data_IF_665283549988
#
_entry.id   IF_665283549988
#
_cell.length_a   1.000
_cell.length_b   1.000
_cell.length_c   1.000
_cell.angle_alpha   90.00
_cell.angle_beta   90.00
_cell.angle_gamma   90.00
#
_symmetry.space_group_name_H-M   'P 1'
#
loop_
_entity.id
_entity.type
_entity.pdbx_description
1 polymer ?
#
# COMPACT_ATOMS: atom_id res chain seq x y z
N UNK A 1 5.27 27.38 -2.99
CA UNK A 1 4.30 26.10 -3.47
C UNK A 1 3.21 25.64 -2.64
N UNK A 2 2.10 25.42 -3.51
CA UNK A 2 0.74 24.99 -3.08
C UNK A 2 1.08 23.04 -3.03
N UNK A 3 1.02 22.50 -1.87
CA UNK A 3 1.37 21.34 -1.81
C UNK A 3 -0.08 20.46 -1.10
N UNK A 4 -0.91 19.95 -1.59
CA UNK A 4 -2.00 19.13 -1.07
C UNK A 4 -1.64 17.69 -0.88
N UNK A 5 -1.93 17.47 0.54
CA UNK A 5 -2.15 16.52 1.19
C UNK A 5 -3.21 15.80 1.88
N UNK A 6 -2.98 14.64 0.73
CA UNK A 6 -4.52 14.18 0.59
C UNK A 6 -4.86 12.59 1.26
N UNK A 7 -5.43 12.90 2.29
CA UNK A 7 -5.16 12.20 3.99
C UNK A 7 -6.58 11.64 4.70
N UNK A 8 -7.21 10.47 3.75
CA UNK A 8 -8.72 10.77 4.09
C UNK A 8 -8.57 9.21 5.17
N UNK A 9 -7.55 9.00 5.41
CA UNK A 9 -7.61 7.66 7.35
C UNK A 9 -6.66 8.37 7.97
N UNK A 10 -6.96 9.29 8.86
CA UNK A 10 -6.81 10.13 10.31
C UNK A 10 -7.12 8.83 11.30
N UNK A 11 -7.71 8.41 11.07
CA UNK A 11 -7.64 7.16 12.18
C UNK A 11 -6.89 6.38 12.70
N UNK A 12 -5.84 6.18 11.03
CA UNK A 12 -4.54 5.43 11.41
C UNK A 12 -3.62 6.43 12.25
N UNK A 13 -3.37 6.71 13.55
CA UNK A 13 -2.77 7.49 14.39
C UNK A 13 -1.31 7.87 13.75
N UNK A 14 -0.74 6.61 13.88
CA UNK A 14 0.86 6.37 13.72
C UNK A 14 0.93 6.48 12.55
N UNK A 15 0.05 6.97 11.40
CA UNK A 15 0.53 7.30 10.13
C UNK A 15 -0.04 8.34 9.77
N UNK A 16 -0.91 9.11 10.11
CA UNK A 16 -1.90 10.18 9.89
C UNK A 16 -0.90 11.64 11.21
N UNK A 17 -0.40 11.24 12.31
CA UNK A 17 0.52 12.26 12.95
C UNK A 17 1.83 12.06 12.44
N UNK A 18 2.64 11.45 12.00
CA UNK A 18 3.98 11.86 11.08
C UNK A 18 3.57 12.42 9.41
N UNK A 19 2.47 12.20 9.01
CA UNK A 19 2.37 12.66 7.79
C UNK A 19 1.96 14.35 8.45
N UNK A 20 1.16 14.45 8.76
CA UNK A 20 0.97 16.23 9.60
C UNK A 20 2.22 16.69 9.99
N UNK A 21 3.54 16.06 10.89
CA UNK A 21 4.71 16.68 11.01
C UNK A 21 5.37 16.93 9.59
N UNK A 22 5.38 16.29 8.65
CA UNK A 22 5.81 16.40 7.48
C UNK A 22 5.07 17.62 6.63
N UNK A 23 3.95 17.76 6.59
CA UNK A 23 3.09 18.94 6.04
C UNK A 23 3.32 20.39 7.18
N UNK A 24 3.49 19.79 8.08
CA UNK A 24 4.03 20.75 8.87
C UNK A 24 5.22 21.40 8.55
N UNK A 25 6.65 20.67 8.89
CA UNK A 25 7.77 21.04 8.14
C UNK A 25 8.20 21.75 6.93
N UNK A 26 7.01 20.98 5.92
CA UNK A 26 6.71 21.83 4.60
C UNK A 26 6.36 23.86 4.54
N UNK A 27 5.13 23.72 5.80
CA UNK A 27 4.37 24.60 5.80
C UNK A 27 5.42 25.65 6.85
N UNK A 28 6.59 25.33 7.44
CA UNK A 28 7.60 26.34 7.86
C UNK A 28 8.42 26.45 7.04
N UNK A 29 9.21 25.63 5.97
CA UNK A 29 9.78 26.05 4.74
C UNK A 29 8.78 27.01 3.96
N UNK A 30 7.73 27.18 4.63
CA UNK A 30 7.05 28.62 3.48
C UNK A 30 6.29 28.10 2.36
N UNK A 31 5.55 27.15 2.27
CA UNK A 31 4.74 26.17 1.25
C UNK A 31 3.35 26.40 1.78
N UNK A 32 2.30 26.71 1.05
CA UNK A 32 1.13 26.53 1.25
C UNK A 32 0.78 25.04 1.35
N UNK A 33 0.44 24.83 2.95
CA UNK A 33 -0.71 23.32 2.57
C UNK A 33 -2.18 23.30 2.56
N UNK A 34 -2.61 22.46 1.73
CA UNK A 34 -3.90 21.90 2.18
C UNK A 34 -4.23 20.83 2.31
N UNK A 35 -4.84 20.41 3.15
CA UNK A 35 -4.92 19.35 4.54
C UNK A 35 -6.31 18.71 4.37
N UNK A 36 -6.40 17.84 3.39
CA UNK A 36 -7.77 17.06 2.44
C UNK A 36 -8.34 15.92 3.60
N UNK A 37 -9.16 15.57 3.86
CA UNK A 37 -10.05 14.50 4.80
C UNK A 37 -10.87 13.81 3.91
N UNK A 38 -11.14 12.62 4.52
CA UNK A 38 -12.58 12.44 4.11
C UNK A 38 -13.99 13.00 4.42
N UNK A 39 -13.98 13.41 5.42
CA UNK A 39 -15.33 13.67 5.95
C UNK A 39 -16.83 12.77 5.83
N UNK A 40 -15.99 11.22 6.72
CA UNK A 40 -17.38 10.32 6.33
C UNK A 40 -17.84 9.99 5.06
N UNK A 41 -17.23 10.16 3.98
CA UNK A 41 -17.56 10.19 2.35
C UNK A 41 -17.16 8.41 2.47
N UNK A 42 -16.71 8.01 2.87
CA UNK A 42 -16.13 6.62 2.74
C UNK A 42 -16.85 5.22 3.81
N UNK A 43 -17.44 5.38 4.26
CA UNK A 43 -17.92 4.83 6.10
C UNK A 43 -18.72 3.61 5.22
N UNK A 44 -19.06 3.39 4.45
CA UNK A 44 -19.55 2.32 3.91
C UNK A 44 -18.45 1.23 4.13
N UNK A 45 -17.09 1.05 3.90
CA UNK A 45 -16.33 0.39 4.20
C UNK A 45 -14.80 1.16 4.09
N UNK A 46 -13.44 1.14 4.82
CA UNK A 46 -12.32 1.73 4.40
C UNK A 46 -11.50 1.31 5.13
N UNK A 47 -9.81 1.61 4.39
CA UNK A 47 -9.12 1.02 4.97
C UNK A 47 -8.50 1.89 6.63
N UNK A 48 -8.92 2.46 6.98
CA UNK A 48 -9.15 2.80 8.70
C UNK A 48 -10.11 2.08 9.30
N UNK A 49 -11.00 1.49 9.14
CA UNK A 49 -11.80 0.07 9.48
C UNK A 49 -10.94 -1.34 9.22
N UNK A 50 -10.71 -1.59 8.37
CA UNK A 50 -9.35 -2.60 8.36
C UNK A 50 -8.51 -2.66 9.05
N UNK A 51 -8.13 -1.29 8.98
CA UNK A 51 -7.07 -1.42 10.42
C UNK A 51 -7.22 -1.72 11.79
N UNK A 52 -8.47 -1.23 12.29
CA UNK A 52 -9.09 -1.87 13.64
C UNK A 52 -9.94 -2.91 13.41
N UNK A 53 -9.68 -3.64 12.42
CA UNK A 53 -9.95 -5.26 12.43
C UNK A 53 -11.46 -5.34 12.54
N UNK A 54 -12.45 -4.08 12.01
CA UNK A 54 -13.87 -4.11 11.59
C UNK A 54 -13.90 -4.64 10.24
N UNK A 55 -14.79 -5.47 10.57
CA UNK A 55 -15.09 -6.82 9.12
C UNK A 55 -15.86 -5.77 8.08
N UNK A 56 -16.25 -6.10 7.12
CA UNK A 56 -16.86 -5.95 6.11
C UNK A 56 -18.56 -5.14 6.40
N UNK A 57 -18.76 -6.58 6.52
CA UNK A 57 -19.95 -7.19 7.25
C UNK A 57 -20.43 -6.38 8.57
N UNK A 58 -19.78 -6.25 9.21
CA UNK A 58 -19.92 -5.45 10.68
C UNK A 58 -20.98 -4.18 10.60
N UNK A 59 -21.87 -4.12 11.68
CA UNK A 59 -22.76 -3.27 11.61
C UNK A 59 -22.25 -1.78 11.66
N UNK A 60 -23.55 -0.67 11.13
CA UNK A 60 -22.80 0.45 10.53
C UNK A 60 -22.43 0.96 11.99
N UNK A 61 -22.58 1.26 13.35
CA UNK A 61 -22.55 1.50 14.90
C UNK A 61 -20.57 1.40 14.94
N UNK A 62 -20.15 0.10 14.34
CA UNK A 62 -19.26 -0.16 14.82
C UNK A 62 -18.30 0.57 13.36
N UNK A 63 -18.69 1.00 12.53
CA UNK A 63 -17.98 1.59 11.42
C UNK A 63 -18.23 2.95 11.74
N UNK A 64 -18.91 3.85 12.65
CA UNK A 64 -19.57 5.30 12.67
C UNK A 64 -18.18 5.10 13.70
N UNK A 65 -17.86 4.18 14.93
CA UNK A 65 -17.04 4.68 15.77
C UNK A 65 -15.46 5.16 15.17
N UNK A 66 -15.10 4.71 14.02
CA UNK A 66 -14.35 4.85 13.22
C UNK A 66 -13.99 6.26 12.20
N UNK A 67 -15.09 6.25 12.07
CA UNK A 67 -15.26 7.69 11.47
C UNK A 67 -15.26 8.97 12.52
N UNK A 68 -16.12 8.65 13.47
CA UNK A 68 -16.12 9.64 14.51
C UNK A 68 -14.23 9.58 15.46
N UNK A 69 -13.33 8.67 15.11
CA UNK A 69 -12.10 8.64 15.32
C UNK A 69 -11.34 9.14 14.27
N UNK A 70 -11.99 9.17 13.36
CA UNK A 70 -11.14 10.26 11.83
C UNK A 70 -11.71 11.37 12.52
N UNK A 71 -12.79 11.88 12.70
CA UNK A 71 -12.94 12.96 12.69
C UNK A 71 -12.46 13.78 13.85
N UNK A 72 -12.30 13.24 14.98
CA UNK A 72 -11.45 13.64 16.14
C UNK A 72 -10.19 13.43 15.86
N UNK A 73 -9.72 13.23 15.40
CA UNK A 73 -7.56 13.04 14.84
C UNK A 73 -7.79 13.72 14.00
N UNK A 74 -8.56 14.05 12.89
CA UNK A 74 -8.62 15.15 11.79
C UNK A 74 -8.31 16.84 12.32
N UNK A 75 -9.49 17.09 13.42
CA UNK A 75 -9.64 17.99 14.46
C UNK A 75 -8.11 18.83 14.42
N UNK A 76 -7.57 17.88 15.63
CA UNK A 76 -6.45 17.98 16.59
C UNK A 76 -5.56 18.37 14.99
N UNK A 77 -5.31 17.74 14.46
CA UNK A 77 -4.06 17.92 13.18
C UNK A 77 -4.73 18.81 12.81
N UNK A 78 -6.00 19.46 12.33
CA UNK A 78 -6.17 20.53 11.48
C UNK A 78 -5.71 21.85 12.44
N UNK A 79 -6.27 21.87 13.51
CA UNK A 79 -6.28 23.21 14.24
C UNK A 79 -4.76 23.18 15.38
N UNK A 80 -4.39 22.10 15.48
CA UNK A 80 -2.81 22.36 15.84
C UNK A 80 -1.91 22.58 15.45
N UNK A 81 -1.74 22.25 14.06
CA UNK A 81 -0.82 22.67 12.73
C UNK A 81 -1.50 23.83 12.49
N UNK A 82 -2.71 24.43 12.72
CA UNK A 82 -3.30 25.23 11.48
C UNK A 82 -3.64 24.92 9.92
N UNK A 83 -3.68 23.67 9.53
CA UNK A 83 -3.38 23.39 8.11
C UNK A 83 -4.98 23.62 7.70
N UNK A 84 -5.43 24.35 6.46
CA UNK A 84 -6.47 24.90 6.20
C UNK A 84 -6.82 23.60 5.11
N UNK A 85 -8.06 23.24 4.53
CA UNK A 85 -8.24 22.37 3.99
C UNK A 85 -9.82 22.04 3.83
N UNK A 86 -10.44 21.00 3.19
CA UNK A 86 -12.09 20.98 3.34
C UNK A 86 -11.83 18.86 3.21
N UNK A 87 -13.09 18.49 3.41
CA UNK A 87 -13.19 17.37 3.15
C UNK A 87 -13.86 16.98 1.98
N UNK A 88 -13.62 15.87 1.98
CA UNK A 88 -14.01 15.15 0.48
C UNK A 88 -15.44 15.09 0.08
N UNK A 89 -15.92 15.12 1.43
CA UNK A 89 -18.00 14.91 1.62
C UNK A 89 -18.54 16.65 0.98
N UNK A 90 -17.80 17.20 1.54
CA UNK A 90 -17.71 19.14 1.35
C UNK A 90 -17.72 19.31 -0.54
N UNK A 91 -17.18 18.34 -1.27
CA UNK A 91 -16.74 18.62 -2.78
C UNK A 91 -17.65 17.63 -3.29
N UNK A 92 -18.36 16.59 -2.90
CA UNK A 92 -19.01 15.33 -3.70
C UNK A 92 -20.71 16.53 -3.38
N UNK A 93 -21.41 15.98 -4.71
CA UNK A 93 -22.43 16.73 -5.04
C UNK A 93 -23.35 15.47 -5.01
N UNK A 94 -24.68 15.26 -4.82
CA UNK A 94 -25.78 15.00 -5.10
C UNK A 94 -26.26 14.25 -6.50
N UNK A 95 -25.48 15.10 -6.72
CA UNK A 95 -24.95 14.65 -8.62
C UNK A 95 -24.30 13.84 -9.22
N UNK A 96 -23.21 13.80 -8.25
CA UNK A 96 -21.68 12.98 -8.51
C UNK A 96 -22.16 11.66 -7.47
N UNK A 97 -23.44 11.32 -5.89
CA UNK A 97 -23.78 10.71 -5.72
C UNK A 97 -24.61 9.87 -6.17
N UNK A 98 -25.33 10.59 -7.41
CA UNK A 98 -26.13 9.37 -8.16
C UNK A 98 -25.15 8.74 -9.40
N UNK A 99 -24.44 9.68 -10.10
CA UNK A 99 -23.75 9.34 -10.86
C UNK A 99 -22.59 8.26 -10.43
N UNK A 100 -22.62 8.08 -9.20
CA UNK A 100 -21.78 7.19 -8.52
C UNK A 100 -22.42 5.97 -8.21
N UNK A 101 -23.56 5.81 -7.59
CA UNK A 101 -24.58 4.95 -7.52
C UNK A 101 -24.73 4.24 -8.85
N UNK A 102 -25.57 4.77 -9.70
CA UNK A 102 -25.55 4.18 -11.04
C UNK A 102 -24.57 3.43 -11.96
N UNK A 103 -23.63 3.89 -11.52
CA UNK A 103 -22.31 3.25 -12.02
C UNK A 103 -22.31 1.95 -11.30
N UNK A 104 -22.19 2.04 -10.05
CA UNK A 104 -22.00 1.01 -8.98
C UNK A 104 -23.28 -0.05 -9.10
N UNK A 105 -24.51 0.85 -9.60
CA UNK A 105 -25.56 -0.98 -10.07
C UNK A 105 -25.23 -1.49 -11.27
N UNK A 106 -24.80 -0.21 -12.66
CA UNK A 106 -24.79 -0.89 -13.49
C UNK A 106 -23.07 -1.38 -13.75
N UNK A 107 -22.08 -2.04 -13.08
CA UNK A 107 -20.73 -2.76 -13.06
C UNK A 107 -21.30 -4.43 -12.78
N UNK A 108 -20.59 -5.26 -14.08
CA UNK A 108 -20.24 -6.21 -13.72
C UNK A 108 -18.86 -6.83 -13.14
N UNK A 109 -19.08 -8.26 -12.99
CA UNK A 109 -17.97 -8.86 -12.67
C UNK A 109 -16.74 -8.51 -13.94
N UNK A 110 -16.90 -8.91 -15.30
CA UNK A 110 -16.13 -9.06 -16.41
C UNK A 110 -16.26 -7.74 -17.01
N UNK A 111 -16.82 -6.56 -16.29
CA UNK A 111 -16.66 -4.93 -16.72
C UNK A 111 -15.75 -4.29 -15.44
N UNK A 112 -15.68 -4.51 -14.47
CA UNK A 112 -14.65 -3.98 -13.60
C UNK A 112 -13.18 -3.87 -13.66
N UNK A 113 -12.61 -4.75 -14.10
CA UNK A 113 -11.72 -4.30 -14.18
C UNK A 113 -10.93 -3.57 -16.31
N UNK A 114 -11.86 -3.65 -16.73
CA UNK A 114 -11.65 -2.91 -17.89
C UNK A 114 -12.54 -1.00 -17.53
N UNK A 115 -13.19 -1.27 -16.58
CA UNK A 115 -13.91 0.08 -16.31
C UNK A 115 -12.85 1.33 -16.01
N UNK A 116 -13.11 2.58 -17.05
CA UNK A 116 -12.25 3.39 -17.47
C UNK A 116 -13.61 4.82 -16.94
N UNK A 117 -13.06 5.62 -16.50
CA UNK A 117 -13.68 7.05 -16.13
C UNK A 117 -13.29 8.02 -16.78
N UNK A 118 -13.42 9.04 -17.91
CA UNK A 118 -12.29 10.30 -17.91
C UNK A 118 -10.33 9.60 -18.45
N UNK A 119 -10.58 8.62 -19.18
CA UNK A 119 -9.14 7.92 -19.05
C UNK A 119 -8.78 7.59 -18.21
N UNK A 120 -9.20 7.52 -16.70
CA UNK A 120 -8.39 6.17 -15.68
C UNK A 120 -8.92 5.01 -15.84
N UNK A 121 -8.47 4.54 -15.72
CA UNK A 121 -8.73 2.49 -15.22
C UNK A 121 -9.23 2.52 -13.45
N UNK A 122 -10.59 3.03 -13.27
CA UNK A 122 -10.93 2.93 -11.70
C UNK A 122 -11.23 2.24 -11.27
N UNK A 123 -11.80 0.90 -12.47
CA UNK A 123 -12.10 -0.54 -11.38
C UNK A 123 -10.82 -1.17 -11.33
N UNK A 124 -9.54 -0.93 -12.29
CA UNK A 124 -8.48 -1.77 -11.81
C UNK A 124 -7.87 -0.81 -10.24
N UNK A 125 -7.93 0.15 -10.28
CA UNK A 125 -7.42 1.02 -9.30
C UNK A 125 -7.90 0.84 -8.24
N UNK A 126 -9.07 0.46 -7.89
CA UNK A 126 -10.04 -0.29 -6.60
C UNK A 126 -9.79 -1.76 -6.19
N UNK A 127 -9.05 -2.33 -7.04
CA UNK A 127 -9.21 -3.58 -6.21
C UNK A 127 -7.47 -3.62 -5.94
N UNK A 128 -6.71 -2.59 -6.02
CA UNK A 128 -5.25 -2.90 -4.56
C UNK A 128 -5.80 -3.63 -3.41
N UNK A 129 -6.50 -2.63 -2.50
CA UNK A 129 -6.80 -3.19 -1.12
C UNK A 129 -7.05 -4.46 -0.74
N UNK A 130 -8.57 -4.91 -1.82
CA UNK A 130 -9.02 -5.57 -1.71
C UNK A 130 -8.43 -7.26 -1.92
N UNK A 131 -7.64 -7.19 -3.05
CA UNK A 131 -6.66 -8.42 -3.98
C UNK A 131 -5.73 -8.34 -2.31
N UNK A 132 -5.19 -7.70 -1.79
CA UNK A 132 -3.97 -8.05 -0.47
C UNK A 132 -4.42 -8.52 0.62
N UNK A 133 -5.92 -7.73 1.04
CA UNK A 133 -6.71 -8.18 1.90
C UNK A 133 -6.80 -9.60 1.95
N UNK A 134 -7.43 -10.37 0.67
CA UNK A 134 -8.08 -11.64 0.80
C UNK A 134 -6.97 -12.39 -0.14
N UNK A 135 -5.74 -11.85 -0.37
CA UNK A 135 -5.04 -13.00 -0.95
C UNK A 135 -5.14 -13.55 -1.85
N UNK A 136 -5.69 -12.71 -3.07
CA UNK A 136 -6.33 -13.46 -4.14
C UNK A 136 -5.18 -12.95 -5.34
N UNK A 137 -5.26 -13.73 -6.64
CA UNK A 137 -4.45 -13.51 -7.68
C UNK A 137 -5.45 -13.44 -8.57
N UNK A 138 -6.72 -14.04 -8.69
CA UNK A 138 -7.42 -13.51 -9.79
C UNK A 138 -9.04 -13.40 -9.21
N UNK A 139 -9.62 -13.13 -10.61
CA UNK A 139 -11.41 -12.41 -10.48
C UNK A 139 -12.39 -13.49 -9.87
N UNK A 140 -12.39 -14.73 -9.60
CA UNK A 140 -13.54 -15.47 -8.91
C UNK A 140 -13.80 -15.42 -8.09
N UNK A 141 -14.25 -14.44 -7.95
CA UNK A 141 -14.74 -13.80 -6.41
C UNK A 141 -16.09 -14.37 -6.39
N UNK A 142 -16.36 -14.49 -5.11
CA UNK A 142 -17.48 -15.23 -4.40
C UNK A 142 -18.64 -13.67 -4.08
N UNK A 143 -19.87 -14.18 -4.46
CA UNK A 143 -21.02 -13.19 -3.87
C UNK A 143 -20.62 -11.97 -2.88
N UNK A 144 -20.18 -12.97 -1.32
CA UNK A 144 -19.39 -11.62 -0.82
C UNK A 144 -18.47 -10.93 -0.81
N UNK A 145 -17.68 -11.51 -1.64
CA UNK A 145 -16.08 -10.75 -1.92
C UNK A 145 -17.00 -10.13 -2.77
N UNK A 146 -17.30 -10.12 -4.07
CA UNK A 146 -17.94 -8.92 -5.02
C UNK A 146 -18.88 -8.19 -4.28
N UNK A 147 -19.53 -7.82 -3.00
CA UNK A 147 -20.14 -6.85 -2.43
C UNK A 147 -19.08 -6.13 -1.75
N UNK A 148 -18.03 -6.74 -1.18
CA UNK A 148 -16.86 -5.86 -0.65
C UNK A 148 -15.81 -5.27 -1.68
N UNK A 149 -15.53 -5.81 -2.60
CA UNK A 149 -15.11 -4.58 -4.18
C UNK A 149 -15.84 -3.86 -4.69
N UNK A 150 -17.17 -4.20 -4.74
CA UNK A 150 -18.20 -2.95 -4.78
C UNK A 150 -17.74 -1.55 -3.62
N UNK A 151 -17.46 -2.17 -2.36
CA UNK A 151 -17.27 -0.80 -1.28
C UNK A 151 -16.14 -0.07 -2.23
N UNK A 152 -14.76 -1.04 -2.68
CA UNK A 152 -13.73 -0.34 -2.80
C UNK A 152 -14.11 0.49 -4.18
N UNK A 153 -14.73 -0.06 -5.11
CA UNK A 153 -14.97 0.76 -6.42
C UNK A 153 -15.87 1.87 -6.20
N UNK A 154 -16.38 2.27 -5.23
CA UNK A 154 -17.33 3.36 -4.92
C UNK A 154 -16.47 4.30 -4.30
N UNK A 155 -15.51 3.58 -3.73
CA UNK A 155 -14.63 4.89 -2.63
C UNK A 155 -13.66 5.31 -3.06
N UNK A 156 -13.13 4.17 -4.86
CA UNK A 156 -12.34 5.02 -5.55
C UNK A 156 -13.01 6.19 -6.61
N UNK A 157 -14.32 5.71 -6.61
CA UNK A 157 -15.23 6.82 -7.44
C UNK A 157 -15.52 7.99 -7.09
N UNK A 158 -16.00 8.08 -5.39
CA UNK A 158 -16.11 9.26 -4.72
C UNK A 158 -14.49 9.73 -4.82
N UNK A 159 -13.35 9.38 -4.28
CA UNK A 159 -12.17 9.64 -4.17
C UNK A 159 -11.79 10.43 -6.24
N UNK A 160 -12.59 9.83 -6.83
CA UNK A 160 -12.10 10.79 -8.58
C UNK A 160 -13.19 11.72 -7.98
N UNK A 161 -13.79 11.76 -8.07
CA UNK A 161 -15.24 12.87 -8.25
C UNK A 161 -14.46 14.13 -7.37
N UNK A 162 -14.13 13.76 -5.89
CA UNK A 162 -13.45 14.65 -5.14
C UNK A 162 -12.27 15.48 -5.62
N UNK A 163 -11.32 14.58 -5.65
CA UNK A 163 -9.80 14.75 -6.19
C UNK A 163 -9.79 16.18 -7.60
N UNK A 164 -10.79 15.57 -8.25
CA UNK A 164 -10.63 15.73 -9.60
C UNK A 164 -11.05 17.14 -9.23
N UNK A 165 -12.47 17.66 -8.05
CA UNK A 165 -12.66 19.38 -8.24
C UNK A 165 -11.63 20.14 -7.09
N UNK A 166 -10.43 19.30 -6.14
CA UNK A 166 -9.93 19.65 -5.62
C UNK A 166 -8.53 20.12 -6.72
N UNK A 167 -8.06 19.14 -7.25
CA UNK A 167 -7.12 19.91 -8.39
C UNK A 167 -8.09 20.85 -9.21
N UNK A 168 -8.86 21.06 -9.26
CA UNK A 168 -9.34 22.52 -10.31
C UNK A 168 -9.46 23.43 -9.39
N UNK A 169 -10.10 23.36 -8.30
CA UNK A 169 -10.18 24.63 -7.38
C UNK A 169 -8.36 25.11 -6.80
N UNK A 170 -7.69 24.02 -6.15
CA UNK A 170 -6.52 24.31 -5.48
C UNK A 170 -5.34 24.29 -6.39
N UNK A 171 -5.30 23.77 -7.14
CA UNK A 171 -4.53 23.60 -8.45
C UNK A 171 -2.86 23.39 -7.81
N UNK A 172 -2.95 22.43 -6.76
CA UNK A 172 -1.63 22.07 -6.21
C UNK A 172 -0.09 21.69 -6.92
N UNK A 173 0.88 22.16 -6.90
CA UNK A 173 1.86 22.67 -7.45
C UNK A 173 2.64 20.82 -7.19
N UNK A 174 2.18 20.27 -6.40
CA UNK A 174 2.56 18.84 -5.61
C UNK A 174 1.40 18.10 -4.64
N UNK A 175 1.27 17.04 -5.00
CA UNK A 175 0.66 16.01 -4.18
C UNK A 175 1.05 15.35 -3.17
N UNK A 176 0.98 14.90 -1.75
CA UNK A 176 1.55 13.99 -1.37
C UNK A 176 0.49 12.97 -0.70
N UNK A 177 0.45 11.63 -0.25
CA UNK A 177 -0.31 10.81 0.02
C UNK A 177 0.66 10.36 1.27
N UNK A 178 0.19 9.61 2.09
CA UNK A 178 0.35 8.18 2.79
C UNK A 178 -0.23 6.66 1.90
N UNK A 179 1.08 5.94 1.53
CA UNK A 179 0.85 4.87 0.54
C UNK A 179 -0.11 5.13 -0.78
N UNK A 180 0.82 5.98 -1.74
CA UNK A 180 0.38 6.23 -3.25
C UNK A 180 0.02 4.91 -3.95
N UNK A 181 -0.63 3.64 -3.63
CA UNK A 181 -0.81 2.29 -3.70
C UNK A 181 -2.68 1.87 -3.51
N UNK A 182 -2.68 2.92 -2.21
CA UNK A 182 -4.39 2.61 -1.60
C UNK A 182 -5.12 3.01 -2.99
N UNK A 183 -6.43 2.64 -2.77
CA UNK A 183 -7.42 2.53 -4.14
C UNK A 183 -7.53 4.51 -4.42
N UNK A 184 -8.52 4.95 -3.20
CA UNK A 184 -8.65 6.05 -3.10
C UNK A 184 -7.19 7.52 -3.30
N UNK A 185 -6.26 6.60 -2.68
CA UNK A 185 -5.05 7.82 -2.86
C UNK A 185 -4.62 7.32 -4.45
N UNK A 186 -4.49 6.33 -5.32
CA UNK A 186 -3.94 6.00 -6.29
C UNK A 186 -4.85 6.85 -7.04
N UNK A 187 -6.22 6.88 -7.09
CA UNK A 187 -6.99 7.82 -7.83
C UNK A 187 -6.67 9.28 -7.97
N UNK A 188 -6.22 9.66 -6.82
CA UNK A 188 -5.96 10.92 -6.42
C UNK A 188 -4.67 11.40 -7.45
N UNK A 189 -3.40 10.47 -6.94
CA UNK A 189 -2.11 10.37 -7.43
C UNK A 189 -2.66 10.06 -9.44
N UNK A 190 -3.12 9.65 -9.76
CA UNK A 190 -2.92 9.68 -11.40
C UNK A 190 -3.76 10.65 -11.61
N UNK A 191 -4.92 11.43 -11.16
CA UNK A 191 -5.56 12.57 -11.31
C UNK A 191 -4.89 13.63 -11.33
N UNK A 192 -3.35 13.62 -10.53
CA UNK A 192 -2.02 14.21 -10.47
C UNK A 192 -1.62 14.18 -11.62
N UNK A 193 -1.22 12.82 -11.77
CA UNK A 193 -0.49 12.86 -12.92
C UNK A 193 -0.70 13.50 -14.58
N UNK A 194 -1.86 12.97 -14.64
CA UNK A 194 -3.16 13.58 -15.70
C UNK A 194 -3.00 15.03 -15.93
N UNK A 195 -2.87 15.85 -14.62
CA UNK A 195 -2.66 17.03 -15.02
C UNK A 195 -0.97 17.59 -14.92
N UNK A 196 0.20 17.11 -14.81
CA UNK A 196 1.61 16.83 -14.86
C UNK A 196 1.63 17.45 -13.65
N UNK A 197 0.94 17.30 -12.46
CA UNK A 197 1.31 17.91 -11.32
C UNK A 197 2.05 16.07 -10.44
N UNK A 198 2.96 16.64 -10.26
CA UNK A 198 4.08 15.67 -9.45
C UNK A 198 3.31 14.92 -8.13
N UNK A 199 3.13 13.59 -7.98
CA UNK A 199 2.69 13.20 -6.22
C UNK A 199 4.00 12.60 -5.78
N UNK A 200 3.95 12.45 -4.72
CA UNK A 200 4.66 11.21 -3.87
C UNK A 200 4.13 10.93 -2.95
N UNK A 201 4.47 9.98 -2.35
CA UNK A 201 4.00 8.54 -1.17
C UNK A 201 5.03 8.40 -0.13
N UNK A 202 4.30 8.69 1.30
CA UNK A 202 4.40 8.17 2.33
C UNK A 202 4.59 6.84 3.12
N UNK A 203 5.70 6.31 3.67
CA UNK A 203 5.59 4.85 4.20
C UNK A 203 6.36 5.19 5.67
N UNK A 204 5.18 4.84 6.71
CA UNK A 204 6.93 4.14 7.76
C UNK A 204 8.22 3.64 7.48
N UNK A 205 9.12 3.88 8.17
CA UNK A 205 10.62 3.32 7.43
C UNK A 205 10.51 1.73 7.70
N UNK A 206 12.02 1.02 6.56
CA UNK A 206 11.92 0.13 6.52
C UNK A 206 12.55 -0.73 7.45
N UNK A 207 12.98 0.16 8.23
CA UNK A 207 14.16 -0.74 9.55
C UNK A 207 13.02 -1.38 10.31
N UNK A 208 12.64 -2.32 10.38
CA UNK A 208 11.73 -2.70 11.68
C UNK A 208 12.26 -2.57 12.90
N UNK A 209 13.42 -2.08 13.68
CA UNK A 209 13.71 -2.09 14.82
C UNK A 209 13.61 -0.88 15.22
N UNK A 210 12.94 0.28 14.04
CA UNK A 210 12.65 1.84 14.47
C UNK A 210 11.35 2.66 13.12
N UNK A 211 10.74 1.31 13.03
CA UNK A 211 10.25 1.37 11.67
C UNK A 211 8.93 2.63 11.55
N UNK A 212 8.58 3.00 13.38
CA UNK A 212 7.44 4.06 13.55
C UNK A 212 8.07 5.67 13.60
N UNK A 213 9.29 5.44 13.95
CA UNK A 213 9.76 6.58 14.01
C UNK A 213 11.28 7.17 13.12
N UNK A 214 10.74 6.67 11.80
CA UNK A 214 11.20 6.64 10.30
C UNK A 214 10.47 7.24 9.17
N UNK A 215 10.79 7.59 8.71
CA UNK A 215 9.70 8.02 7.41
C UNK A 215 10.39 7.55 5.91
N UNK A 216 9.72 7.21 5.21
CA UNK A 216 10.14 6.92 3.46
C UNK A 216 9.30 8.33 2.82
N UNK A 217 10.38 8.70 2.42
CA UNK A 217 9.40 9.89 1.14
C UNK A 217 10.18 9.55 -0.42
N UNK A 218 9.30 9.41 -1.08
CA UNK A 218 9.37 9.23 -2.01
C UNK A 218 8.40 9.89 -3.48
N UNK A 219 9.01 9.73 -4.23
CA UNK A 219 8.16 10.42 -6.03
C UNK A 219 7.62 9.59 -6.42
N UNK A 220 6.30 9.25 -7.26
CA UNK A 220 5.57 7.84 -7.54
C UNK A 220 5.12 7.24 -6.38
N UNK A 221 5.46 6.02 -6.74
CA UNK A 221 4.86 5.39 -5.50
C UNK A 221 6.22 3.96 -5.21
N UNK A 222 5.89 3.23 -4.63
CA UNK A 222 6.91 2.09 -4.25
C UNK A 222 7.43 1.61 -4.93
N UNK A 223 6.75 0.88 -6.31
CA UNK A 223 7.22 0.56 -7.30
C UNK A 223 7.71 0.99 -8.27
N UNK A 224 7.97 2.41 -8.47
CA UNK A 224 8.75 3.05 -9.22
C UNK A 224 9.80 3.38 -8.18
N UNK A 225 9.86 3.91 -7.00
CA UNK A 225 10.55 3.84 -5.99
C UNK A 225 12.09 2.92 -5.59
N UNK A 226 11.46 1.26 -5.43
CA UNK A 226 12.60 0.61 -5.22
C UNK A 226 13.44 0.77 -6.17
N UNK A 227 13.27 0.16 -7.78
CA UNK A 227 14.12 0.19 -8.67
C UNK A 227 14.94 1.31 -9.01
N UNK A 228 14.26 2.53 -8.97
CA UNK A 228 15.63 3.77 -9.13
C UNK A 228 16.63 3.79 -7.56
N UNK A 229 15.79 2.95 -6.56
CA UNK A 229 17.16 2.88 -5.24
C UNK A 229 18.34 1.58 -6.01
N UNK A 230 17.53 1.02 -6.46
CA UNK A 230 18.52 -0.20 -6.73
C UNK A 230 19.16 -0.04 -7.75
N UNK A 231 19.06 0.93 -8.88
CA UNK A 231 19.94 1.62 -10.22
C UNK A 231 20.83 2.62 -9.43
N UNK A 232 20.35 2.77 -8.48
CA UNK A 232 21.33 4.21 -7.59
C UNK A 232 22.65 3.11 -6.86
N UNK A 233 22.32 2.30 -6.61
CA UNK A 233 22.64 1.54 -5.54
C UNK A 233 24.52 1.67 -5.99
N UNK A 234 24.79 1.40 -7.26
CA UNK A 234 26.36 1.70 -7.76
C UNK A 234 26.57 2.56 -7.33
N UNK A 235 26.57 3.79 -7.08
CA UNK A 235 27.11 5.07 -6.48
C UNK A 235 27.87 4.80 -5.05
N UNK A 236 26.97 3.68 -4.67
CA UNK A 236 27.55 3.35 -3.06
C UNK A 236 27.95 2.20 -2.77
N UNK A 237 28.56 1.72 -3.83
CA UNK A 237 28.70 -0.14 -3.16
C UNK A 237 30.58 0.40 -3.19
N UNK A 238 31.38 1.54 -3.69
CA UNK A 238 32.33 1.49 -2.56
C UNK A 238 32.32 3.07 -1.28
N UNK A 239 31.79 2.75 -0.79
CA UNK A 239 30.84 3.84 0.48
C UNK A 239 31.23 2.83 1.51
N UNK A 240 31.94 2.93 2.46
CA UNK A 240 32.16 1.90 3.27
C UNK A 240 31.11 2.55 4.89
N UNK A 241 30.34 1.31 4.89
CA UNK A 241 29.01 1.30 5.99
C UNK A 241 29.88 1.75 7.31
N UNK A 242 29.11 2.96 8.08
CA UNK A 242 29.95 3.92 8.77
C UNK A 242 29.25 2.67 10.32
N UNK A 243 29.84 2.83 11.49
CA UNK A 243 29.15 1.91 12.50
C UNK A 243 28.07 2.26 12.99
N UNK A 244 27.61 3.49 12.57
CA UNK A 244 25.72 3.73 12.69
C UNK A 244 24.99 3.45 12.16
N UNK A 245 25.26 2.94 10.68
CA UNK A 245 24.89 2.04 9.49
C UNK A 245 25.02 0.96 9.86
N UNK A 246 25.98 0.50 10.39
CA UNK A 246 26.18 -1.20 10.70
C UNK A 246 25.62 -1.22 11.82
N UNK A 247 25.48 -0.63 13.00
CA UNK A 247 23.96 -0.85 14.24
C UNK A 247 22.63 -1.05 13.63
N UNK A 248 22.06 0.14 12.61
CA UNK A 248 20.94 0.24 12.49
C UNK A 248 20.55 -1.25 11.79
N UNK A 249 21.60 -1.65 10.78
CA UNK A 249 20.85 -3.15 10.10
C UNK A 249 21.41 -4.18 10.55
N UNK A 250 22.24 -4.51 11.49
CA UNK A 250 21.97 -5.56 13.20
C UNK A 250 21.19 -5.55 13.79
N UNK A 251 20.11 -4.09 14.15
CA UNK A 251 19.36 -4.03 14.69
C UNK A 251 17.86 -4.28 14.12
N UNK A 252 18.11 -4.10 12.78
CA UNK A 252 16.62 -4.44 11.89
C UNK A 252 16.43 -6.30 12.19
N UNK A 253 17.50 -7.13 11.77
CA UNK A 253 17.63 -8.72 11.77
C UNK A 253 17.91 -8.83 13.02
N UNK A 254 18.14 -8.31 14.16
CA UNK A 254 17.50 -8.86 16.09
C UNK A 254 16.14 -9.07 15.67
N UNK A 255 15.28 -7.88 15.11
CA UNK A 255 14.08 -7.98 15.30
C UNK A 255 13.49 -8.90 14.60
N UNK A 256 14.14 -8.90 13.06
CA UNK A 256 13.55 -10.17 12.06
C UNK A 256 13.54 -11.39 12.99
N UNK A 257 14.88 -12.13 13.81
CA UNK A 257 15.20 -13.02 14.20
C UNK A 257 14.18 -12.89 15.36
N UNK A 258 13.81 -11.89 16.56
CA UNK A 258 12.66 -11.84 17.16
C UNK A 258 11.34 -12.26 17.13
N UNK A 259 10.76 -12.27 15.69
CA UNK A 259 9.54 -12.99 15.29
C UNK A 259 8.31 -11.65 16.05
N UNK A 260 8.50 -10.75 16.41
CA UNK A 260 7.77 -9.92 17.10
C UNK A 260 6.69 -8.97 16.29
N UNK A 261 7.35 -8.36 15.05
CA UNK A 261 6.47 -7.35 14.00
C UNK A 261 5.63 -8.39 13.55
N UNK A 262 4.50 -7.49 13.08
CA UNK A 262 3.77 -8.15 12.05
C UNK A 262 4.42 -8.37 10.66
N UNK A 263 4.83 -7.61 10.32
CA UNK A 263 5.75 -7.65 9.44
C UNK A 263 6.88 -8.64 8.96
N UNK A 264 7.04 -9.69 9.96
CA UNK A 264 7.97 -10.82 9.87
C UNK A 264 6.87 -11.83 10.31
N UNK A 265 7.03 -12.41 8.91
CA UNK A 265 6.27 -14.11 8.35
C UNK A 265 6.79 -15.35 8.90
N UNK A 266 8.04 -14.83 9.98
CA UNK A 266 8.54 -16.26 10.39
C UNK A 266 8.23 -16.16 11.78
N UNK A 267 8.35 -17.31 12.27
CA UNK A 267 8.54 -17.22 14.04
C UNK A 267 9.69 -17.10 14.36
N UNK A 268 9.57 -16.61 15.71
CA UNK A 268 10.78 -16.11 16.70
C UNK A 268 12.25 -17.30 16.24
N UNK A 269 13.36 -17.37 16.22
CA UNK A 269 14.53 -17.93 15.97
C UNK A 269 14.64 -18.77 17.44
N UNK A 270 14.54 -20.09 17.08
CA UNK A 270 14.30 -21.27 18.31
C UNK A 270 15.98 -20.96 18.89
N UNK A 271 16.21 -21.33 20.52
CA UNK A 271 16.94 -20.98 21.05
C UNK A 271 18.04 -22.23 21.11
N UNK A 272 17.21 -23.53 21.10
CA UNK A 272 17.83 -24.71 20.54
C UNK A 272 18.19 -24.84 19.15
N UNK A 273 19.56 -25.85 19.21
CA UNK A 273 20.30 -25.90 18.04
C UNK A 273 18.85 -26.92 17.52
N UNK A 274 19.24 -26.38 15.87
CA UNK A 274 17.79 -27.71 14.91
C UNK A 274 19.02 -27.95 14.26
N UNK A 275 19.50 -29.16 14.30
CA UNK A 275 20.10 -29.91 12.94
C UNK A 275 19.07 -30.14 12.03
N UNK A 276 19.34 -29.26 10.78
CA UNK A 276 18.45 -29.79 9.40
C UNK A 276 19.08 -30.74 9.36
N UNK A 277 20.39 -31.59 8.84
CA UNK A 277 20.58 -32.24 8.07
C UNK A 277 20.13 -33.66 8.93
N UNK A 278 20.43 -33.98 10.26
CA UNK A 278 19.81 -35.34 10.71
C UNK A 278 18.44 -34.89 10.91
N UNK A 279 17.81 -33.79 10.66
CA UNK A 279 16.23 -33.52 10.23
C UNK A 279 15.62 -34.29 9.48
N UNK A 280 16.24 -34.16 8.59
CA UNK A 280 16.08 -34.16 6.90
C UNK A 280 16.89 -35.21 6.40
N UNK A 281 17.53 -35.91 7.06
CA UNK A 281 18.66 -37.17 6.49
C UNK A 281 19.30 -36.63 5.59
N UNK A 282 20.21 -35.66 5.72
CA UNK A 282 20.88 -34.84 4.41
C UNK A 282 22.48 -35.40 4.89
N UNK A 283 22.99 -36.59 3.84
CA UNK A 283 24.33 -36.63 3.80
C UNK A 283 25.38 -35.72 4.15
N UNK A 284 26.17 -36.12 4.91
CA UNK A 284 27.70 -35.20 4.89
C UNK A 284 27.92 -34.70 3.62
N UNK A 285 27.67 -35.83 2.35
CA UNK A 285 28.49 -35.21 0.90
C UNK A 285 27.60 -34.20 0.35
N UNK A 286 26.06 -34.26 0.88
CA UNK A 286 25.04 -33.69 -0.10
C UNK A 286 25.46 -32.14 0.33
N UNK A 287 25.09 -31.26 -0.59
CA UNK A 287 25.15 -29.39 -0.61
C UNK A 287 23.21 -29.81 -0.52
N UNK A 288 23.01 -28.73 0.72
CA UNK A 288 21.86 -28.30 1.00
C UNK A 288 21.56 -27.20 0.33
N UNK A 289 20.25 -27.09 -0.38
CA UNK A 289 19.58 -25.95 -0.90
C UNK A 289 18.46 -25.48 -0.19
N UNK A 290 18.33 -23.87 -0.38
CA UNK A 290 17.59 -23.03 0.22
C UNK A 290 16.43 -22.86 -0.49
N UNK A 291 15.04 -22.79 -0.66
CA UNK A 291 14.15 -22.06 -2.30
C UNK A 291 13.46 -21.56 -1.08
N UNK A 292 13.78 -20.12 -1.48
CA UNK A 292 13.02 -19.12 -1.23
C UNK A 292 11.85 -18.76 -1.92
N UNK A 293 10.69 -19.19 -1.71
CA UNK A 293 9.41 -18.63 -2.27
C UNK A 293 9.40 -16.91 -2.11
N UNK A 294 8.69 -16.18 -2.96
CA UNK A 294 8.18 -15.24 -3.27
C UNK A 294 6.49 -15.15 -2.61
N UNK A 295 5.82 -13.71 -2.08
CA UNK A 295 4.65 -13.28 -1.91
C UNK A 295 4.06 -12.80 -3.24
N UNK A 296 3.39 -13.74 -4.36
CA UNK A 296 2.74 -13.62 -5.37
C UNK A 296 1.54 -12.50 -5.37
N UNK A 297 0.73 -11.80 -4.13
CA UNK A 297 -0.60 -11.62 -4.10
C UNK A 297 -0.19 -10.06 -3.90
N UNK A 298 0.71 -9.74 -3.40
CA UNK A 298 1.30 -7.91 -3.69
C UNK A 298 1.89 -7.31 -4.69
N UNK A 299 2.54 -8.76 -5.98
CA UNK A 299 3.07 -8.45 -6.98
C UNK A 299 1.88 -8.37 -7.72
N UNK A 300 0.71 -9.33 -7.57
CA UNK A 300 -0.54 -9.68 -8.48
C UNK A 300 -1.36 -8.50 -8.55
N UNK A 301 -1.34 -8.09 -7.16
CA UNK A 301 -2.38 -6.86 -6.89
C UNK A 301 -2.13 -5.55 -7.72
N UNK A 302 -0.07 -5.30 -7.34
CA UNK A 302 0.25 -4.19 -7.87
C UNK A 302 0.43 -4.19 -9.90
N UNK A 303 0.49 -5.24 -10.07
CA UNK A 303 0.57 -5.38 -11.44
C UNK A 303 -0.81 -4.76 -11.95
N UNK A 304 -2.16 -5.31 -11.19
CA UNK A 304 -3.73 -5.30 -11.31
C UNK A 304 -3.88 -3.55 -11.03
N UNK A 305 -3.14 -2.93 -10.67
CA UNK A 305 -3.53 -1.28 -10.62
C UNK A 305 -2.45 -0.68 -11.60
N UNK A 306 -1.55 -1.46 -12.03
CA UNK A 306 -0.47 -0.45 -13.25
C UNK A 306 0.16 0.55 -12.66
N UNK A 307 0.52 -0.57 -11.39
CA UNK A 307 1.62 0.07 -10.52
C UNK A 307 3.38 -1.09 -11.04
N UNK A 308 3.13 -1.83 -11.40
CA UNK A 308 4.17 -2.83 -11.59
C UNK A 308 3.86 -3.24 -12.71
N UNK A 309 5.03 -3.43 -13.39
CA UNK A 309 4.70 -3.34 -15.15
C UNK A 309 6.12 -4.71 -15.06
N UNK A 310 6.30 -5.80 -15.28
CA UNK A 310 6.67 -6.65 -15.39
C UNK A 310 7.89 -6.48 -16.39
N UNK A 311 9.20 -6.43 -16.41
CA UNK A 311 10.55 -5.71 -17.51
C UNK A 311 10.46 -6.92 -18.27
N UNK A 312 10.16 -9.02 -17.95
CA UNK A 312 10.64 -10.19 -18.79
C UNK A 312 8.93 -10.47 -18.17
N UNK A 313 8.58 -11.54 -18.84
CA UNK A 313 7.89 -12.52 -18.58
C UNK A 313 8.90 -13.55 -17.86
N UNK A 314 8.01 -14.41 -16.60
CA UNK A 314 8.50 -14.92 -15.56
C UNK A 314 8.85 -16.15 -16.64
N UNK A 315 10.14 -17.03 -16.28
CA UNK A 315 10.69 -18.03 -16.72
C UNK A 315 9.85 -19.47 -17.10
N UNK A 316 9.03 -19.19 -15.55
CA UNK A 316 7.80 -20.20 -15.42
C UNK A 316 6.15 -19.44 -15.02
N UNK A 317 5.76 -20.15 -15.85
CA UNK A 317 3.83 -19.61 -15.89
C UNK A 317 3.25 -19.51 -14.50
N UNK A 318 4.03 -20.15 -13.29
CA UNK A 318 3.66 -20.37 -11.88
C UNK A 318 4.62 -20.74 -11.27
N UNK A 319 4.96 -20.22 -9.76
CA UNK A 319 5.83 -20.87 -8.82
C UNK A 319 5.63 -22.42 -8.45
N UNK A 320 4.60 -23.19 -8.74
CA UNK A 320 4.07 -24.53 -8.48
C UNK A 320 5.11 -24.71 -9.56
N UNK A 321 5.02 -24.37 -10.78
CA UNK A 321 5.26 -25.09 -12.05
C UNK A 321 7.11 -24.94 -12.28
N UNK A 322 7.42 -23.47 -11.31
CA UNK A 322 9.00 -23.54 -11.18
C UNK A 322 9.29 -24.53 -9.77
N UNK A 323 9.25 -24.81 -8.91
CA UNK A 323 9.45 -25.89 -7.67
C UNK A 323 9.36 -26.93 -8.49
N UNK A 324 8.28 -27.71 -9.41
CA UNK A 324 8.22 -28.77 -10.02
C UNK A 324 9.28 -29.32 -10.86
N UNK A 325 10.00 -28.20 -11.44
CA UNK A 325 11.37 -28.20 -12.74
C UNK A 325 12.50 -28.09 -11.55
N UNK A 326 12.56 -27.74 -10.60
CA UNK A 326 13.52 -27.70 -9.27
C UNK A 326 13.61 -28.64 -8.73
N UNK A 327 12.96 -29.35 -8.42
CA UNK A 327 12.63 -30.64 -7.99
C UNK A 327 13.27 -31.71 -8.91
N UNK A 328 12.74 -31.81 -9.87
CA UNK A 328 12.81 -32.78 -10.61
C UNK A 328 14.74 -32.14 -11.66
N UNK A 329 14.71 -31.32 -11.31
CA UNK A 329 16.54 -30.65 -11.61
C UNK A 329 16.99 -31.67 -10.29
N UNK A 330 17.08 -31.56 -9.18
CA UNK A 330 17.51 -32.15 -8.12
C UNK A 330 17.80 -33.23 -8.05
N UNK A 331 16.02 -34.12 -7.97
CA UNK A 331 16.45 -35.44 -8.01
C UNK A 331 16.83 -36.34 -8.89
N UNK A 332 17.79 -35.45 -10.10
CA UNK A 332 19.20 -36.47 -10.91
C UNK A 332 20.20 -36.23 -10.17
N UNK A 333 20.41 -35.31 -8.99
CA UNK A 333 21.68 -34.75 -8.28
C UNK A 333 22.08 -35.39 -7.14
N UNK A 334 22.56 -36.25 -6.78
CA UNK A 334 22.68 -37.18 -5.70
C UNK A 334 24.11 -36.61 -4.64
N UNK A 335 24.41 -35.52 -5.15
CA UNK A 335 25.35 -34.45 -4.27
C UNK A 335 24.28 -33.06 -3.94
N UNK A 336 23.17 -32.96 -4.28
CA UNK A 336 22.26 -31.97 -3.76
C UNK A 336 21.53 -32.82 -2.68
N UNK A 337 20.64 -31.50 -2.00
CA UNK A 337 19.43 -31.70 -1.50
C UNK A 337 18.75 -30.62 -1.01
N UNK A 338 17.26 -30.35 -1.91
CA UNK A 338 16.48 -29.21 -1.68
C UNK A 338 15.42 -29.57 -0.36
#
# INVERSE_FOLDING_TARGET
MKILFFAPHSAIWVHAFPEALVAEALKQGGHEIVYVTCGRKLQRYCVAMSAYRVAPAAPDMNKLQICDLCDARKQIIREQFGFKGCDMSELITSEDECHVEEIVAGITRDSLTTFELNGLAIGQLALYQFMLLRKRINMDLSVQEWGECLNEFRNALYAFYAAKKLMDQERPDRVVVYNGLYSVNRVCCKLAEQRGVPHYFMHAGGNLSNRLQTLLLGRGDTFQYMPHCVETYAKFTQVPCTGRLLKLVTDHYLELLRGRSHFVYSSRKSTGLFDTRARFGVRPAQKLLLVTMGSYDEEVAAEMVGARHLLAPPLFPTQIEWIRALLGFVKTRSDLFL
#
